data_IF_390831609790
#
_entry.id   IF_390831609790
#
_cell.length_a   1.000
_cell.length_b   1.000
_cell.length_c   1.000
_cell.angle_alpha   90.00
_cell.angle_beta   90.00
_cell.angle_gamma   90.00
#
_symmetry.space_group_name_H-M   'P 1'
#
loop_
_entity.id
_entity.type
_entity.pdbx_description
1 polymer ?
#
# COMPACT_ATOMS: atom_id res chain seq x y z
N UNK A 1 15.65 14.94 -1.51
CA UNK A 1 14.55 13.92 -2.16
C UNK A 1 15.04 12.73 -1.28
N UNK A 2 14.40 11.96 -0.51
CA UNK A 2 13.85 10.88 0.17
C UNK A 2 13.27 10.25 -0.74
N UNK A 3 13.95 9.10 -1.05
CA UNK A 3 13.52 7.99 -2.04
C UNK A 3 12.81 7.12 -1.85
N UNK A 4 11.45 6.66 -2.34
CA UNK A 4 10.55 5.92 -2.11
C UNK A 4 10.83 4.93 -0.92
N UNK A 5 11.84 3.86 -1.47
CA UNK A 5 12.45 2.72 -0.77
C UNK A 5 12.31 3.45 0.58
N UNK A 6 12.97 4.52 0.97
CA UNK A 6 13.27 4.86 2.49
C UNK A 6 11.87 5.30 3.04
N UNK A 7 11.01 5.61 2.51
CA UNK A 7 9.45 5.89 2.73
C UNK A 7 8.92 4.51 3.20
N UNK A 8 9.28 3.46 2.54
CA UNK A 8 8.52 1.96 2.35
C UNK A 8 9.66 1.39 2.82
N UNK A 9 9.96 1.59 3.70
CA UNK A 9 10.83 0.54 4.72
C UNK A 9 10.59 -0.55 5.60
N UNK A 10 9.83 -1.61 5.07
CA UNK A 10 9.14 -2.65 5.97
C UNK A 10 9.74 -3.43 7.39
N UNK A 11 9.24 -3.30 8.55
CA UNK A 11 9.93 -4.00 9.18
C UNK A 11 10.59 -2.97 10.54
N UNK A 12 10.77 -2.10 10.23
CA UNK A 12 12.05 -1.26 10.93
C UNK A 12 11.13 -0.12 11.70
N UNK A 13 10.04 0.36 11.36
CA UNK A 13 8.86 1.17 12.24
C UNK A 13 7.55 0.57 11.74
N UNK A 14 6.41 0.54 12.95
CA UNK A 14 4.88 0.72 12.56
C UNK A 14 4.81 2.14 11.54
N UNK A 15 4.18 1.73 10.42
CA UNK A 15 3.51 3.18 9.73
C UNK A 15 2.22 3.63 10.24
N UNK A 16 3.08 5.31 9.86
CA UNK A 16 1.66 5.87 10.24
C UNK A 16 0.95 5.89 9.47
N UNK A 17 -0.34 5.83 9.64
CA UNK A 17 -1.72 5.33 9.12
C UNK A 17 -2.97 5.81 9.58
N UNK A 18 -3.39 7.29 8.56
CA UNK A 18 -4.56 7.72 9.35
C UNK A 18 -5.81 6.84 9.44
N UNK A 19 -6.35 6.73 10.54
CA UNK A 19 -7.45 5.86 10.78
C UNK A 19 -9.12 6.13 10.04
N UNK A 20 -8.74 7.31 9.35
CA UNK A 20 -10.45 7.61 8.46
C UNK A 20 -9.53 7.19 6.58
N UNK A 21 -8.18 7.18 6.50
CA UNK A 21 -8.17 6.90 5.37
C UNK A 21 -8.15 5.19 5.21
N UNK A 22 -7.81 4.45 6.13
CA UNK A 22 -7.96 2.84 6.27
C UNK A 22 -9.59 2.98 6.32
N UNK A 23 -10.45 3.16 6.71
CA UNK A 23 -11.91 3.03 6.72
C UNK A 23 -12.40 3.15 5.73
N UNK A 24 -11.82 4.47 4.50
CA UNK A 24 -12.05 5.05 3.52
C UNK A 24 -12.02 3.42 2.55
N UNK A 25 -10.85 2.62 2.60
CA UNK A 25 -10.55 2.08 1.58
C UNK A 25 -10.78 -0.30 2.14
N UNK A 26 -11.92 -0.38 1.69
CA UNK A 26 -12.57 -1.83 1.87
C UNK A 26 -11.78 -2.74 2.22
N UNK A 27 -10.68 -3.11 0.70
CA UNK A 27 -9.74 -3.92 0.89
C UNK A 27 -8.66 -3.93 1.44
N UNK A 28 -8.16 -2.75 2.32
CA UNK A 28 -7.14 -2.75 2.47
C UNK A 28 -7.43 -3.21 4.21
N UNK A 29 -6.40 -3.43 4.83
CA UNK A 29 -6.41 -3.47 6.20
C UNK A 29 -4.74 -3.75 6.88
N UNK A 30 -4.85 -3.26 7.67
CA UNK A 30 -3.10 -3.64 9.26
C UNK A 30 -3.31 -4.30 9.94
N UNK A 31 -2.76 -5.21 10.16
CA UNK A 31 -2.53 -6.18 11.66
C UNK A 31 -1.13 -6.50 11.79
N UNK A 32 -0.68 -6.34 13.32
CA UNK A 32 0.94 -6.06 14.14
C UNK A 32 1.43 -7.41 13.45
N UNK A 33 0.01 -8.32 13.41
CA UNK A 33 1.05 -9.78 13.33
C UNK A 33 1.12 -10.43 11.63
N UNK A 34 0.66 -9.83 10.58
CA UNK A 34 0.83 -9.90 9.25
C UNK A 34 1.71 -8.29 8.57
N UNK A 35 2.79 -8.76 7.84
CA UNK A 35 3.93 -7.88 7.53
C UNK A 35 3.82 -6.70 8.45
N UNK A 36 4.43 -7.31 9.83
CA UNK A 36 4.64 -6.08 10.73
C UNK A 36 3.76 -4.95 10.97
N UNK A 37 2.31 -4.90 10.97
CA UNK A 37 1.30 -4.14 10.93
C UNK A 37 1.54 -3.13 9.20
N UNK A 38 1.91 -3.26 8.25
CA UNK A 38 2.03 -3.06 7.17
C UNK A 38 0.94 -2.98 6.55
N UNK A 39 -0.29 -2.00 5.71
CA UNK A 39 -0.58 -1.85 4.73
C UNK A 39 -0.86 -2.93 3.89
N UNK A 40 -1.69 -3.73 3.76
CA UNK A 40 -2.43 -5.12 2.86
C UNK A 40 -3.41 -5.37 1.97
N UNK A 41 -3.34 -5.88 1.19
CA UNK A 41 -4.94 -6.10 0.60
C UNK A 41 -5.65 -7.39 1.48
N UNK A 42 -6.46 -7.36 2.28
CA UNK A 42 -7.55 -8.13 3.00
C UNK A 42 -7.41 -9.66 2.60
N UNK A 43 -7.30 -10.41 3.83
CA UNK A 43 -7.07 -12.21 2.74
C UNK A 43 -5.70 -12.56 2.19
N UNK A 44 -5.07 -11.51 1.89
CA UNK A 44 -3.36 -11.81 1.58
C UNK A 44 -2.18 -11.19 2.47
N UNK A 45 -1.33 -11.76 2.48
CA UNK A 45 -0.06 -10.84 2.80
C UNK A 45 0.63 -9.80 1.47
N UNK A 46 -0.14 -9.61 0.85
CA UNK A 46 0.52 -8.58 -0.35
C UNK A 46 0.20 -6.95 0.14
N UNK A 47 1.26 -6.38 -0.24
CA UNK A 47 1.52 -4.85 0.52
C UNK A 47 0.93 -4.40 -0.04
N UNK A 48 0.53 -3.18 -0.17
CA UNK A 48 -0.48 -2.00 -0.68
C UNK A 48 1.14 -1.12 -1.61
N UNK A 49 2.16 -1.23 -0.72
CA UNK A 49 3.19 -0.52 -1.47
C UNK A 49 3.88 -1.23 -2.38
N UNK A 50 3.99 -2.55 -2.44
CA UNK A 50 4.61 -3.28 -3.41
C UNK A 50 3.33 -3.32 -4.44
N UNK A 51 2.18 -3.05 -4.99
CA UNK A 51 0.98 -2.51 -5.90
C UNK A 51 1.57 -1.06 -6.58
N UNK A 52 1.90 -0.04 -5.62
CA UNK A 52 2.05 1.07 -5.56
C UNK A 52 3.28 1.13 -7.09
N UNK A 53 4.68 -0.04 -6.56
CA UNK A 53 5.69 0.10 -7.12
C UNK A 53 5.78 -0.48 -8.47
N UNK A 54 4.60 -1.31 -8.59
CA UNK A 54 4.53 -2.29 -9.93
C UNK A 54 4.06 -1.55 -10.78
N UNK A 55 2.76 -0.60 -10.43
CA UNK A 55 2.53 0.24 -11.60
C UNK A 55 3.08 1.58 -11.84
N UNK A 56 4.01 1.60 -10.52
CA UNK A 56 5.01 2.86 -11.01
C UNK A 56 6.05 2.72 -12.29
N UNK A 57 6.40 0.93 -11.76
CA UNK A 57 7.67 0.30 -12.96
C UNK A 57 6.76 -0.02 -14.08
N UNK A 58 5.64 0.54 -14.75
CA UNK A 58 4.93 0.52 -15.83
C UNK A 58 3.75 -1.21 -15.61
N UNK A 59 3.28 -2.39 -14.52
CA UNK A 59 2.82 -3.04 -14.85
C UNK A 59 1.56 -2.63 -14.59
N UNK A 60 0.75 -3.35 -15.39
CA UNK A 60 -0.74 -2.60 -15.68
C UNK A 60 -1.63 -3.92 -14.18
N UNK A 61 -2.98 -3.37 -13.86
CA UNK A 61 -3.58 -4.34 -13.14
C UNK A 61 -4.29 -5.63 -13.76
N UNK A 62 -4.11 -5.38 -15.20
CA UNK A 62 -4.53 -6.74 -15.61
C UNK A 62 -3.60 -7.50 -15.86
N UNK A 63 -2.31 -6.93 -16.03
CA UNK A 63 -0.68 -8.24 -15.62
C UNK A 63 -0.33 -8.31 -14.49
N UNK A 64 -0.75 -7.58 -13.37
CA UNK A 64 -0.56 -8.16 -11.66
C UNK A 64 -2.01 -8.84 -11.60
N UNK A 65 -3.14 -8.87 -11.97
CA UNK A 65 -4.11 -9.99 -11.56
C UNK A 65 -3.58 -11.21 -12.20
N UNK A 66 -3.54 -11.26 -13.61
CA UNK A 66 -3.16 -12.63 -14.33
C UNK A 66 -1.99 -13.05 -13.54
N UNK A 67 -0.92 -12.65 -13.20
CA UNK A 67 0.62 -12.90 -12.03
C UNK A 67 0.25 -13.26 -10.70
N UNK A 68 -1.01 -12.87 -10.13
CA UNK A 68 -1.13 -12.95 -8.69
C UNK A 68 -2.22 -14.41 -9.15
N UNK A 69 -2.45 -14.88 -10.06
CA UNK A 69 -3.74 -15.83 -10.20
C UNK A 69 -2.80 -17.07 -10.40
N UNK A 70 -1.55 -16.70 -11.57
CA UNK A 70 -0.72 -17.78 -11.34
C UNK A 70 -0.04 -18.31 -10.50
N UNK A 71 0.23 -17.38 -8.87
CA UNK A 71 0.36 -17.99 -8.00
C UNK A 71 -0.17 -18.35 -6.82
N UNK A 72 -1.69 -18.72 -7.37
CA UNK A 72 -2.84 -18.94 -6.81
C UNK A 72 -3.10 -17.94 -5.71
N UNK A 73 -2.91 -16.92 -5.79
CA UNK A 73 -2.98 -15.45 -5.15
C UNK A 73 -5.02 -15.21 -5.63
N UNK A 74 -5.98 -14.94 -4.30
CA UNK A 74 -7.07 -14.98 -5.29
C UNK A 74 -7.10 -13.12 -5.10
N UNK A 75 -6.61 -12.17 -5.86
CA UNK A 75 -6.70 -10.80 -5.81
C UNK A 75 -7.77 -10.42 -7.76
N UNK A 76 -8.17 -9.41 -6.98
CA UNK A 76 -9.27 -9.09 -8.26
C UNK A 76 -8.73 -7.64 -8.65
N UNK A 77 -8.77 -6.92 -9.98
CA UNK A 77 -8.51 -5.86 -9.99
C UNK A 77 -9.29 -4.53 -8.75
N UNK A 78 -10.19 -4.10 -8.72
CA UNK A 78 -10.75 -3.57 -7.72
C UNK A 78 -9.71 -3.36 -6.37
N UNK A 79 -9.24 -4.31 -6.49
CA UNK A 79 -8.43 -4.35 -4.58
C UNK A 79 -6.72 -3.85 -5.45
N UNK A 80 -6.59 -4.22 -6.60
CA UNK A 80 -4.81 -3.94 -6.39
C UNK A 80 -5.81 -2.11 -7.07
N UNK A 81 -6.43 -1.82 -7.73
CA UNK A 81 -6.99 0.00 -7.49
C UNK A 81 -7.18 0.34 -6.77
N UNK A 82 -7.70 0.01 -5.31
CA UNK A 82 -7.70 0.05 -3.86
C UNK A 82 -6.20 0.54 -3.63
N UNK A 83 -5.08 -0.27 -3.75
CA UNK A 83 -4.29 -0.22 -3.09
C UNK A 83 -3.41 0.50 -3.76
N UNK A 84 -3.48 0.71 -4.74
CA UNK A 84 -2.76 1.98 -5.21
C UNK A 84 -3.07 3.54 -4.99
N UNK A 85 -4.79 3.08 -5.11
CA UNK A 85 -5.18 4.80 -4.65
C UNK A 85 -4.88 4.89 -3.05
N UNK A 86 -5.01 4.14 -2.46
CA UNK A 86 -4.47 4.08 -1.22
C UNK A 86 -2.93 4.35 -0.90
N UNK A 87 -2.27 4.26 -1.31
CA UNK A 87 -0.87 4.49 -1.19
C UNK A 87 -0.49 5.85 -2.12
N UNK A 88 -1.59 6.27 -2.93
CA UNK A 88 -1.28 8.24 -3.48
C UNK A 88 -1.73 8.78 -2.37
N UNK A 89 -3.00 7.94 -1.41
CA UNK A 89 -3.37 9.36 -0.94
C UNK A 89 -2.81 9.00 1.07
N UNK A 90 -1.79 8.06 1.19
CA UNK A 90 -1.09 7.84 2.14
C UNK A 90 -0.25 8.74 1.84
N UNK A 91 0.56 8.61 0.61
CA UNK A 91 1.84 9.45 0.56
C UNK A 91 1.18 11.39 0.76
N UNK A 92 -0.11 11.36 0.09
CA UNK A 92 -0.31 12.46 0.22
C UNK A 92 -0.09 13.01 1.49
N UNK A 93 -0.76 12.28 2.62
CA UNK A 93 -0.78 12.65 3.76
C UNK A 93 0.35 12.80 4.87
N UNK A 94 1.09 11.79 4.19
CA UNK A 94 2.55 11.93 4.62
C UNK A 94 3.81 13.24 4.76
N UNK A 95 3.43 13.80 3.26
CA UNK A 95 3.99 14.65 2.58
C UNK A 95 3.34 16.36 3.32
N UNK A 96 1.86 16.29 3.65
CA UNK A 96 1.01 17.10 4.31
C UNK A 96 1.77 17.53 5.79
N UNK A 97 2.40 16.08 6.68
CA UNK A 97 2.33 15.96 8.16
C UNK A 97 3.99 16.76 7.86
N UNK A 98 4.64 16.08 6.65
CA UNK A 98 6.25 16.95 7.34
C UNK A 98 6.04 18.03 7.13
N UNK A 99 5.24 19.03 5.99
CA UNK A 99 5.24 20.42 5.59
C UNK A 99 5.16 20.99 6.95
N UNK A 100 3.62 20.77 7.97
CA UNK A 100 3.32 20.97 8.98
C UNK A 100 4.36 21.11 10.28
N UNK A 101 5.34 20.23 9.98
CA UNK A 101 6.45 19.88 11.22
C UNK A 101 7.83 21.11 10.85
N UNK A 102 7.88 21.68 9.71
CA UNK A 102 8.58 22.30 9.54
C UNK A 102 8.43 23.77 9.40
N UNK A 103 7.31 24.25 10.35
CA UNK A 103 6.95 25.40 10.16
C UNK A 103 6.76 26.09 11.30
#
# INVERSE_FOLDING_TARGET
MTSLNALFNEGEHLPLIPSKLLRSFSFISTDPKIRSGWPHIKNTRVLVTDIFRAQVRGNTIESMVKDFKSMGIKINSEALEEAYKFTLEWLHYLNEKEKNNTS
#
